data_IF_612831609317
#
_entry.id   IF_612831609317
#
_cell.length_a   1.000
_cell.length_b   1.000
_cell.length_c   1.000
_cell.angle_alpha   90.00
_cell.angle_beta   90.00
_cell.angle_gamma   90.00
#
_symmetry.space_group_name_H-M   'P 1'
#
loop_
_entity.id
_entity.type
_entity.pdbx_description
1 polymer ?
#
# COMPACT_ATOMS: atom_id res chain seq x y z
N UNK A 1 15.24 -40.02 -24.80
CA UNK A 1 15.53 -38.84 -23.87
C UNK A 1 15.36 -37.93 -24.94
N UNK A 2 14.71 -37.60 -25.01
CA UNK A 2 13.98 -36.77 -26.45
C UNK A 2 14.51 -35.24 -26.39
N UNK A 3 14.67 -34.90 -26.99
CA UNK A 3 15.37 -33.47 -27.51
C UNK A 3 14.10 -32.54 -27.87
N UNK A 4 13.16 -32.77 -28.06
CA UNK A 4 12.39 -32.40 -28.81
C UNK A 4 10.66 -31.51 -28.20
N UNK A 5 11.06 -31.39 -27.29
CA UNK A 5 9.54 -31.10 -26.11
C UNK A 5 9.49 -29.68 -25.69
N UNK A 6 10.59 -28.97 -26.49
CA UNK A 6 9.88 -27.14 -25.82
C UNK A 6 10.46 -26.22 -27.27
N UNK A 7 9.77 -26.66 -28.38
CA UNK A 7 9.65 -25.60 -29.46
C UNK A 7 8.97 -24.47 -29.73
N UNK A 8 9.55 -23.33 -28.89
CA UNK A 8 8.87 -22.12 -28.89
C UNK A 8 8.77 -21.30 -30.22
N UNK A 9 8.15 -20.45 -30.55
CA UNK A 9 8.70 -19.40 -31.88
C UNK A 9 9.95 -18.58 -31.20
N UNK A 10 10.89 -18.76 -32.07
CA UNK A 10 12.03 -17.17 -31.85
C UNK A 10 11.89 -16.60 -33.41
N UNK A 11 11.37 -15.30 -33.55
CA UNK A 11 12.05 -14.40 -34.24
C UNK A 11 12.62 -13.11 -34.45
N UNK A 12 14.16 -13.09 -34.73
CA UNK A 12 14.47 -12.03 -34.76
C UNK A 12 15.15 -11.23 -35.87
N UNK A 13 14.51 -9.84 -36.31
CA UNK A 13 14.86 -8.94 -36.55
C UNK A 13 16.02 -8.25 -37.33
N UNK A 14 17.42 -8.98 -36.22
CA UNK A 14 18.30 -8.01 -36.33
C UNK A 14 18.49 -6.67 -36.16
N UNK A 15 18.83 -6.11 -37.03
CA UNK A 15 19.04 -4.76 -37.12
C UNK A 15 17.66 -4.03 -37.31
N UNK A 16 16.78 -4.74 -37.47
CA UNK A 16 15.40 -4.17 -38.28
C UNK A 16 14.37 -3.97 -37.50
N UNK A 17 13.15 -3.55 -37.98
CA UNK A 17 11.86 -4.10 -36.95
C UNK A 17 10.91 -5.09 -37.66
N UNK A 18 10.15 -5.18 -36.63
CA UNK A 18 9.13 -6.32 -36.42
C UNK A 18 8.03 -6.05 -37.39
N UNK A 19 7.09 -6.39 -38.08
CA UNK A 19 5.66 -6.27 -38.47
C UNK A 19 5.02 -7.63 -38.31
N UNK A 20 4.05 -7.47 -37.22
CA UNK A 20 3.47 -8.80 -37.27
C UNK A 20 1.48 -8.00 -37.36
N UNK A 21 1.32 -8.95 -38.28
CA UNK A 21 -0.04 -8.67 -39.35
C UNK A 21 -0.50 -9.59 -38.76
N UNK A 22 -0.86 -10.76 -39.04
CA UNK A 22 -1.32 -11.91 -38.47
C UNK A 22 -1.15 -12.82 -37.17
N UNK A 23 -1.83 -13.05 -36.30
CA UNK A 23 -2.28 -14.17 -35.14
C UNK A 23 -0.81 -15.08 -34.96
N UNK A 24 -0.15 -14.64 -34.48
CA UNK A 24 1.33 -15.76 -33.89
C UNK A 24 0.72 -16.47 -32.50
N UNK A 25 0.77 -17.86 -32.61
CA UNK A 25 0.07 -18.77 -31.78
C UNK A 25 1.44 -19.97 -31.90
N UNK A 26 1.98 -20.28 -30.52
CA UNK A 26 3.01 -21.69 -29.86
C UNK A 26 1.64 -22.31 -28.67
N UNK A 27 2.09 -23.63 -29.01
CA UNK A 27 0.96 -24.34 -27.50
C UNK A 27 2.50 -24.81 -26.94
N UNK A 28 3.63 -24.88 -27.43
CA UNK A 28 4.29 -24.93 -25.86
C UNK A 28 5.77 -24.00 -25.93
N UNK A 29 6.50 -23.91 -25.20
CA UNK A 29 7.86 -22.90 -25.25
C UNK A 29 7.56 -21.79 -25.20
N UNK A 30 8.57 -20.43 -25.48
CA UNK A 30 8.23 -19.40 -25.45
C UNK A 30 7.96 -18.85 -27.03
N UNK A 31 6.98 -18.27 -27.24
CA UNK A 31 6.69 -16.80 -28.12
C UNK A 31 8.19 -15.63 -27.91
N UNK A 32 9.54 -15.78 -28.51
CA UNK A 32 10.34 -14.99 -28.51
C UNK A 32 10.45 -14.06 -29.73
N UNK A 33 10.16 -12.66 -29.80
CA UNK A 33 10.35 -11.44 -31.01
C UNK A 33 11.30 -10.58 -30.53
N UNK A 34 12.29 -10.30 -31.16
CA UNK A 34 13.26 -9.60 -31.02
C UNK A 34 13.46 -9.08 -32.17
N UNK A 35 13.91 -7.48 -32.45
CA UNK A 35 14.16 -6.45 -33.05
C UNK A 35 15.24 -5.50 -32.21
N UNK A 36 16.19 -4.80 -33.25
CA UNK A 36 16.64 -3.57 -32.76
C UNK A 36 15.82 -2.45 -32.73
N UNK A 37 15.01 -2.02 -34.17
CA UNK A 37 13.93 -1.05 -33.62
C UNK A 37 12.73 -1.41 -33.60
N UNK A 38 11.84 -0.95 -33.91
CA UNK A 38 10.48 -1.16 -33.71
C UNK A 38 9.65 -2.89 -33.64
N UNK A 39 9.03 -3.10 -32.61
CA UNK A 39 7.85 -4.64 -32.55
C UNK A 39 6.81 -3.72 -32.83
N UNK A 40 5.98 -3.99 -34.02
CA UNK A 40 4.65 -3.19 -34.40
C UNK A 40 3.47 -4.65 -34.34
N UNK A 41 2.98 -4.70 -33.48
CA UNK A 41 1.43 -5.68 -33.23
C UNK A 41 0.15 -4.50 -34.45
N UNK A 42 -0.23 -5.22 -35.34
CA UNK A 42 -1.23 -4.74 -35.93
C UNK A 42 -2.62 -5.22 -35.37
N UNK A 43 -3.76 -3.81 -35.03
CA UNK A 43 -4.92 -4.14 -34.63
C UNK A 43 -5.60 -5.74 -34.86
N UNK A 44 -6.56 -6.13 -34.58
CA UNK A 44 -7.09 -7.13 -34.55
C UNK A 44 -6.29 -8.81 -34.42
N UNK A 45 -4.41 -8.37 -34.52
CA UNK A 45 -4.22 -9.36 -34.04
C UNK A 45 -3.93 -10.39 -32.44
N UNK A 46 -3.50 -11.35 -32.45
CA UNK A 46 -3.19 -11.93 -31.43
C UNK A 46 -1.56 -12.50 -31.10
N UNK A 47 -0.71 -12.31 -30.32
CA UNK A 47 0.30 -13.45 -29.91
C UNK A 47 0.09 -14.31 -28.31
N UNK A 48 -0.05 -15.87 -29.11
CA UNK A 48 -0.44 -16.46 -27.84
C UNK A 48 0.35 -17.51 -28.00
N UNK A 49 0.47 -17.51 -25.86
CA UNK A 49 1.85 -18.68 -25.97
C UNK A 49 2.03 -18.70 -24.62
N UNK A 50 2.58 -19.87 -23.95
CA UNK A 50 2.91 -20.38 -22.64
C UNK A 50 3.77 -19.01 -21.81
N UNK A 51 4.52 -18.86 -22.45
CA UNK A 51 5.37 -17.81 -22.34
C UNK A 51 5.70 -16.67 -23.49
N UNK A 52 5.20 -15.40 -23.35
CA UNK A 52 5.50 -14.56 -24.24
C UNK A 52 6.59 -13.53 -24.06
N UNK A 53 7.78 -13.22 -25.27
CA UNK A 53 8.60 -12.21 -24.74
C UNK A 53 9.00 -11.19 -26.16
N UNK A 54 8.73 -10.06 -25.69
CA UNK A 54 9.17 -8.59 -26.62
C UNK A 54 10.04 -7.92 -26.64
N UNK A 55 10.83 -7.68 -27.27
CA UNK A 55 12.15 -7.39 -26.68
C UNK A 55 12.59 -6.25 -28.03
N UNK A 56 12.29 -4.95 -28.36
CA UNK A 56 12.86 -3.70 -28.93
C UNK A 56 13.97 -3.48 -28.49
N UNK A 57 15.33 -3.37 -28.82
CA UNK A 57 16.58 -3.36 -27.87
C UNK A 57 16.47 -1.64 -28.47
N UNK A 58 16.21 -0.95 -28.94
CA UNK A 58 16.40 0.42 -29.45
C UNK A 58 15.01 1.03 -29.88
N UNK A 59 14.47 0.90 -30.04
CA UNK A 59 12.56 0.94 -30.68
C UNK A 59 12.12 0.85 -29.58
N UNK A 60 10.61 1.36 -30.20
CA UNK A 60 9.58 1.01 -29.40
C UNK A 60 8.87 -0.04 -29.71
N UNK A 61 7.85 -0.12 -28.41
CA UNK A 61 6.95 -1.47 -28.77
C UNK A 61 5.31 -1.13 -29.05
N UNK A 62 4.91 -1.40 -30.27
CA UNK A 62 3.53 -0.41 -30.25
C UNK A 62 2.62 -1.63 -30.41
N UNK A 63 1.89 -1.96 -29.41
CA UNK A 63 0.74 -3.03 -29.37
C UNK A 63 -0.42 -2.64 -29.08
N UNK A 64 -1.11 -2.83 -30.89
CA UNK A 64 -2.53 -2.63 -31.00
C UNK A 64 -3.23 -3.83 -30.90
N UNK A 65 -3.02 -5.22 -30.64
CA UNK A 65 -3.57 -6.22 -30.58
C UNK A 65 -3.54 -7.13 -29.11
N UNK A 66 -3.48 -8.36 -28.99
CA UNK A 66 -3.91 -9.07 -27.37
C UNK A 66 -2.54 -9.88 -27.88
N UNK A 67 -2.01 -9.60 -26.52
CA UNK A 67 -1.28 -10.57 -25.99
C UNK A 67 -2.01 -11.41 -25.21
N UNK A 68 -2.01 -12.85 -25.21
CA UNK A 68 -2.55 -13.83 -24.28
C UNK A 68 -1.56 -14.84 -23.59
N UNK A 69 -1.32 -14.86 -22.49
CA UNK A 69 -0.53 -16.26 -22.46
C UNK A 69 -1.65 -17.36 -22.13
N UNK A 70 -1.66 -18.35 -22.69
CA UNK A 70 -2.41 -19.86 -22.78
C UNK A 70 -1.48 -21.25 -22.19
N UNK A 71 -1.72 -21.69 -21.17
CA UNK A 71 -1.08 -22.69 -20.80
C UNK A 71 0.04 -22.29 -20.00
N UNK A 72 0.91 -23.56 -19.46
CA UNK A 72 1.79 -23.53 -18.25
C UNK A 72 2.91 -22.71 -19.08
N UNK A 73 3.45 -21.51 -17.88
CA UNK A 73 5.05 -20.83 -18.45
C UNK A 73 5.98 -22.27 -18.49
N UNK A 74 6.77 -21.94 -19.44
CA UNK A 74 7.90 -23.19 -19.72
C UNK A 74 8.74 -22.98 -18.88
N UNK A 75 9.27 -21.94 -18.16
CA UNK A 75 10.27 -21.11 -17.25
C UNK A 75 9.23 -20.51 -15.90
N UNK A 76 9.23 -21.34 -14.86
CA UNK A 76 8.82 -20.68 -13.89
C UNK A 76 9.49 -19.43 -13.27
N UNK A 77 10.88 -18.97 -13.95
CA UNK A 77 11.14 -17.97 -13.04
C UNK A 77 11.19 -16.75 -14.00
N UNK A 78 10.11 -16.77 -15.40
CA UNK A 78 9.95 -15.57 -16.10
C UNK A 78 8.86 -15.40 -15.77
N UNK A 79 8.31 -13.94 -16.06
CA UNK A 79 6.97 -13.39 -15.96
C UNK A 79 6.38 -14.43 -17.43
N UNK A 80 5.22 -14.87 -16.88
CA UNK A 80 4.55 -14.85 -18.61
C UNK A 80 4.66 -14.48 -19.49
N UNK A 81 4.42 -12.78 -19.41
CA UNK A 81 3.98 -11.95 -20.18
C UNK A 81 5.56 -11.38 -19.87
N UNK A 82 6.55 -10.96 -21.09
CA UNK A 82 8.05 -9.78 -20.58
C UNK A 82 7.90 -9.16 -22.09
N UNK A 83 7.84 -7.49 -21.98
CA UNK A 83 7.78 -6.78 -22.85
C UNK A 83 8.71 -5.78 -22.65
N UNK A 84 9.98 -5.49 -23.68
CA UNK A 84 10.84 -4.90 -23.21
C UNK A 84 11.38 -3.82 -24.36
N UNK A 85 11.11 -2.42 -24.39
CA UNK A 85 11.64 -1.62 -25.32
C UNK A 85 12.81 -0.68 -25.36
N UNK A 86 13.14 -0.65 -25.90
CA UNK A 86 14.42 0.40 -25.54
C UNK A 86 14.08 1.85 -26.10
N UNK A 87 13.22 2.28 -26.15
CA UNK A 87 12.44 3.71 -26.21
C UNK A 87 10.97 3.77 -25.46
N UNK A 88 9.66 3.71 -26.20
CA UNK A 88 8.91 3.46 -25.43
C UNK A 88 7.84 2.13 -25.61
N UNK A 89 6.55 1.87 -24.94
CA UNK A 89 5.45 0.85 -24.81
C UNK A 89 4.13 1.73 -25.11
N UNK A 90 3.63 1.57 -26.36
CA UNK A 90 2.43 2.22 -26.73
C UNK A 90 1.58 0.93 -26.84
N UNK A 91 0.27 1.28 -26.30
CA UNK A 91 -0.61 0.19 -26.55
C UNK A 91 -1.96 1.23 -26.79
N UNK A 92 -2.73 0.82 -28.00
CA UNK A 92 -3.83 1.18 -28.68
C UNK A 92 -5.06 1.00 -27.62
N UNK A 93 -5.39 1.76 -26.84
CA UNK A 93 -6.70 1.84 -26.07
C UNK A 93 -7.94 0.09 -26.31
N UNK A 94 -7.73 0.01 -26.90
CA UNK A 94 -8.45 -1.60 -27.24
C UNK A 94 -7.53 -2.51 -26.92
N UNK A 95 -6.19 -2.47 -27.23
CA UNK A 95 -5.24 -3.56 -26.94
C UNK A 95 -5.15 -4.21 -25.38
N UNK A 96 -4.93 -5.44 -25.29
CA UNK A 96 -5.26 -6.28 -24.41
C UNK A 96 -4.04 -6.55 -23.59
N UNK A 97 -3.46 -6.85 -22.42
CA UNK A 97 -2.40 -8.11 -21.89
C UNK A 97 -3.15 -8.45 -21.12
N UNK A 98 -3.31 -10.05 -20.96
CA UNK A 98 -3.66 -11.39 -20.32
C UNK A 98 -2.52 -12.40 -20.12
N UNK A 99 -2.71 -12.46 -18.96
CA UNK A 99 -2.03 -13.86 -17.98
C UNK A 99 -2.56 -14.43 -17.17
N UNK A 100 -2.33 -15.40 -16.63
CA UNK A 100 -2.44 -15.85 -15.00
C UNK A 100 -1.64 -15.69 -14.16
N UNK A 101 -0.30 -15.85 -15.05
CA UNK A 101 0.61 -15.22 -13.88
C UNK A 101 1.51 -13.98 -14.05
N UNK A 102 2.66 -13.63 -13.74
CA UNK A 102 3.07 -11.92 -13.66
C UNK A 102 3.58 -11.40 -15.16
N UNK A 103 3.00 -10.26 -15.13
CA UNK A 103 3.55 -9.49 -16.51
C UNK A 103 4.50 -8.28 -15.84
N UNK A 104 5.39 -8.43 -16.84
CA UNK A 104 6.73 -7.14 -16.71
C UNK A 104 6.06 -6.49 -18.91
N UNK A 105 6.37 -5.03 -18.33
CA UNK A 105 6.50 -3.89 -18.75
C UNK A 105 7.26 -2.95 -18.57
N UNK A 106 8.79 -3.07 -19.94
CA UNK A 106 9.92 -1.89 -19.24
C UNK A 106 10.16 -1.42 -20.51
N UNK A 107 10.40 -0.01 -20.17
CA UNK A 107 10.69 0.97 -21.03
C UNK A 107 11.90 2.07 -20.79
N UNK A 108 12.75 2.85 -21.95
CA UNK A 108 13.51 4.21 -21.58
C UNK A 108 12.68 5.18 -20.99
N UNK A 109 11.48 5.15 -21.69
CA UNK A 109 10.63 6.46 -22.03
C UNK A 109 9.23 6.47 -21.95
N UNK A 110 7.83 7.06 -21.86
CA UNK A 110 7.11 6.62 -21.75
C UNK A 110 6.63 5.60 -21.96
N UNK A 111 5.35 5.09 -20.99
CA UNK A 111 4.45 3.97 -21.43
C UNK A 111 3.09 4.29 -21.68
N UNK A 112 2.31 4.70 -22.52
CA UNK A 112 0.83 4.39 -23.15
C UNK A 112 0.25 3.27 -22.44
N UNK A 113 -0.20 2.78 -21.28
CA UNK A 113 -1.13 1.63 -21.61
C UNK A 113 -2.62 1.32 -21.35
N UNK A 114 -2.94 0.18 -22.16
CA UNK A 114 -4.33 -0.09 -21.44
C UNK A 114 -4.54 -0.64 -20.68
N UNK A 115 -5.17 -2.48 -21.19
CA UNK A 115 -5.31 -2.94 -19.84
C UNK A 115 -4.38 -4.14 -19.98
N UNK A 116 -3.85 -4.52 -18.66
CA UNK A 116 -3.11 -5.23 -18.44
C UNK A 116 -3.59 -6.33 -17.15
N UNK A 117 -3.90 -7.64 -17.37
CA UNK A 117 -4.51 -8.71 -16.33
C UNK A 117 -3.70 -9.84 -16.14
N UNK A 118 -3.14 -9.53 -14.92
CA UNK A 118 -2.58 -11.15 -14.81
C UNK A 118 -3.79 -12.30 -13.43
N UNK A 119 -4.81 -11.42 -13.13
CA UNK A 119 -5.95 -12.15 -12.40
C UNK A 119 -4.74 -12.05 -11.02
N UNK A 120 -4.61 -12.94 -10.56
CA UNK A 120 -3.97 -13.26 -9.42
C UNK A 120 -2.46 -12.92 -9.09
N UNK A 121 -1.84 -12.86 -10.38
CA UNK A 121 -0.40 -12.86 -10.41
C UNK A 121 0.17 -11.58 -10.27
N UNK A 122 1.24 -10.80 -10.31
CA UNK A 122 1.74 -9.92 -10.61
C UNK A 122 2.09 -9.18 -11.44
N UNK A 123 1.60 -7.56 -11.59
CA UNK A 123 2.41 -6.60 -12.67
C UNK A 123 3.34 -5.83 -12.17
N UNK A 124 4.66 -5.47 -12.92
CA UNK A 124 5.38 -4.91 -12.95
C UNK A 124 5.70 -3.54 -14.50
N UNK A 125 5.69 -2.45 -13.47
CA UNK A 125 5.63 -1.51 -14.77
C UNK A 125 6.89 -0.40 -14.39
N UNK A 126 7.75 -0.25 -15.72
CA UNK A 126 8.75 0.55 -15.31
C UNK A 126 9.31 1.21 -16.66
N UNK A 127 8.78 2.75 -16.41
CA UNK A 127 9.33 3.94 -17.02
C UNK A 127 9.96 5.00 -16.40
N UNK A 128 11.55 4.49 -17.60
CA UNK A 128 12.74 4.65 -16.55
C UNK A 128 13.15 6.12 -16.94
N UNK A 129 13.12 6.89 -17.70
CA UNK A 129 12.94 8.25 -18.10
C UNK A 129 11.70 9.10 -18.16
N UNK A 130 10.24 7.93 -18.30
CA UNK A 130 9.10 8.90 -19.20
C UNK A 130 8.07 8.50 -17.90
N UNK A 131 7.14 8.76 -18.18
CA UNK A 131 6.01 8.46 -17.47
C UNK A 131 5.24 6.91 -17.72
N UNK A 132 3.81 6.89 -16.89
CA UNK A 132 2.93 5.88 -17.29
C UNK A 132 1.39 6.79 -17.38
N UNK A 133 1.18 6.11 -18.55
CA UNK A 133 0.02 7.09 -19.10
C UNK A 133 -0.88 5.98 -19.43
N UNK A 134 -2.57 5.93 -19.37
CA UNK A 134 -3.23 6.00 -19.26
C UNK A 134 -3.81 5.69 -20.67
N UNK A 135 -4.14 4.90 -21.46
CA UNK A 135 -4.80 4.40 -22.73
C UNK A 135 -6.08 4.55 -23.22
N UNK A 136 -7.44 3.80 -22.22
CA UNK A 136 -8.16 3.34 -22.23
C UNK A 136 -9.15 4.06 -21.76
N UNK A 137 -8.86 5.11 -20.99
CA UNK A 137 -9.67 6.02 -20.46
C UNK A 137 -10.22 5.29 -19.17
N UNK A 138 -11.48 5.72 -18.38
CA UNK A 138 -11.97 5.74 -17.41
C UNK A 138 -11.82 3.74 -16.81
N UNK A 139 -11.49 2.57 -17.87
CA UNK A 139 -12.14 1.47 -17.74
C UNK A 139 -10.40 1.17 -17.20
N UNK A 140 -9.95 -0.04 -16.53
CA UNK A 140 -8.68 -0.75 -15.93
C UNK A 140 -7.82 -0.91 -16.43
N UNK A 141 -6.89 0.08 -16.31
CA UNK A 141 -5.63 -0.48 -16.76
C UNK A 141 -4.96 -1.40 -16.19
N UNK A 142 -5.30 -1.66 -14.95
CA UNK A 142 -4.69 -2.89 -14.21
C UNK A 142 -5.25 -3.85 -12.94
N UNK A 143 -5.40 -4.97 -13.77
CA UNK A 143 -6.04 -6.43 -12.36
C UNK A 143 -5.32 -7.10 -12.16
N UNK A 144 -4.80 -7.22 -10.77
CA UNK A 144 -3.79 -8.20 -10.29
C UNK A 144 -3.82 -8.13 -8.97
N UNK A 145 -3.02 -9.23 -8.31
CA UNK A 145 -2.61 -8.88 -6.97
C UNK A 145 -2.16 -8.11 -6.47
N UNK A 146 -0.63 -8.03 -6.80
CA UNK A 146 -0.09 -7.02 -6.49
C UNK A 146 0.08 -5.84 -7.66
N UNK A 147 0.07 -4.83 -8.31
CA UNK A 147 0.79 -3.88 -9.25
C UNK A 147 1.77 -3.32 -8.87
N UNK A 148 3.10 -3.29 -9.06
CA UNK A 148 4.27 -2.40 -9.39
C UNK A 148 4.72 -1.50 -10.36
N UNK A 149 4.51 -0.13 -9.65
CA UNK A 149 4.54 0.92 -10.83
C UNK A 149 5.75 1.77 -10.36
N UNK A 150 6.77 1.76 -11.32
CA UNK A 150 7.65 2.64 -11.37
C UNK A 150 8.16 3.56 -12.84
N UNK A 151 8.08 5.24 -12.17
CA UNK A 151 8.35 6.22 -13.36
C UNK A 151 9.18 6.95 -12.69
N UNK A 152 9.43 8.24 -13.95
CA UNK A 152 10.79 9.18 -13.58
C UNK A 152 9.35 10.50 -13.67
N UNK A 153 8.82 10.64 -14.78
CA UNK A 153 8.10 11.56 -14.84
C UNK A 153 5.78 11.72 -14.53
N UNK A 154 5.61 10.90 -13.94
CA UNK A 154 4.70 11.08 -12.90
C UNK A 154 4.08 9.79 -13.57
N UNK A 155 2.73 9.02 -13.08
CA UNK A 155 2.15 7.95 -12.77
C UNK A 155 0.34 8.61 -13.39
N UNK A 156 -0.47 7.90 -14.19
CA UNK A 156 -1.64 8.83 -14.58
C UNK A 156 -1.42 10.40 -14.62
N UNK A 157 -2.88 11.37 -15.23
CA UNK A 157 -2.21 12.67 -15.08
C UNK A 157 -3.60 13.37 -14.07
N UNK A 158 -3.65 14.39 -14.22
CA UNK A 158 -4.73 15.27 -13.25
C UNK A 158 -6.10 15.14 -14.32
N UNK A 159 -6.65 14.92 -15.49
CA UNK A 159 -7.44 14.64 -16.53
C UNK A 159 -7.62 13.10 -17.01
N UNK A 160 -6.50 12.54 -16.06
CA UNK A 160 -7.10 11.03 -16.26
C UNK A 160 -6.35 10.11 -15.72
N UNK A 161 -6.85 10.04 -14.25
CA UNK A 161 -6.11 8.74 -13.79
C UNK A 161 -5.42 6.96 -14.14
N UNK A 162 -5.11 6.97 -13.40
CA UNK A 162 -4.47 4.81 -13.79
C UNK A 162 -5.42 4.20 -13.07
N UNK A 163 -6.26 3.69 -13.70
CA UNK A 163 -7.75 2.88 -12.90
C UNK A 163 -7.17 1.75 -12.41
N UNK A 164 -6.98 1.08 -11.39
CA UNK A 164 -6.40 -0.08 -10.88
C UNK A 164 -7.40 -1.17 -10.21
N UNK A 165 -7.23 -2.31 -10.40
CA UNK A 165 -8.00 -3.16 -9.49
C UNK A 165 -7.47 -4.36 -8.37
N UNK A 166 -6.49 -3.57 -7.49
CA UNK A 166 -5.51 -4.64 -6.94
C UNK A 166 -5.57 -4.46 -5.47
N UNK A 167 -5.03 -5.73 -4.99
CA UNK A 167 -5.24 -5.81 -3.24
C UNK A 167 -3.81 -5.17 -3.12
N UNK A 168 -2.68 -5.24 -3.64
CA UNK A 168 -1.67 -4.12 -3.00
C UNK A 168 -0.86 -2.83 -4.03
N UNK A 169 -0.86 -2.06 -3.74
CA UNK A 169 0.13 -1.27 -4.81
C UNK A 169 1.25 -0.96 -4.08
N UNK A 170 2.30 -0.98 -5.14
CA UNK A 170 3.51 -0.01 -4.93
C UNK A 170 4.05 0.70 -6.00
N UNK A 171 4.55 1.86 -5.70
CA UNK A 171 3.85 2.90 -6.53
C UNK A 171 4.65 4.05 -6.21
N UNK A 172 5.98 4.16 -7.17
CA UNK A 172 6.87 5.20 -7.00
C UNK A 172 7.26 5.82 -8.64
N UNK A 173 7.15 7.48 -8.29
CA UNK A 173 7.35 8.11 -9.45
C UNK A 173 8.49 8.85 -8.95
N UNK A 174 10.02 8.92 -9.47
CA UNK A 174 11.42 9.43 -8.80
C UNK A 174 11.75 10.57 -9.30
N UNK A 175 11.39 11.31 -10.22
CA UNK A 175 11.42 12.71 -10.78
C UNK A 175 11.19 13.40 -9.58
N UNK A 176 12.12 14.16 -9.75
CA UNK A 176 12.24 15.60 -8.63
C UNK A 176 11.37 16.73 -9.29
N UNK A 177 10.43 17.11 -8.54
CA UNK A 177 9.48 18.37 -9.11
C UNK A 177 8.48 17.33 -10.85
N UNK A 178 8.86 16.11 -10.73
CA UNK A 178 7.82 15.79 -12.27
C UNK A 178 6.97 14.82 -12.15
N UNK A 179 5.92 15.85 -12.37
CA UNK A 179 4.56 14.68 -12.67
C UNK A 179 3.99 14.34 -11.09
N UNK A 180 2.65 13.95 -11.53
CA UNK A 180 1.58 13.56 -10.64
C UNK A 180 1.64 12.28 -9.81
N UNK A 181 1.43 11.26 -9.35
CA UNK A 181 0.54 9.89 -9.02
C UNK A 181 -0.66 10.45 -8.60
N UNK A 182 -1.53 10.09 -10.13
CA UNK A 182 -2.92 9.85 -10.15
C UNK A 182 -3.48 8.40 -10.12
N UNK A 183 -3.73 8.09 -9.14
CA UNK A 183 -4.37 6.51 -9.29
C UNK A 183 -6.10 6.64 -8.40
N UNK A 184 -6.40 5.36 -9.50
CA UNK A 184 -8.27 5.08 -8.75
C UNK A 184 -8.11 3.52 -8.67
N UNK A 185 -8.32 2.78 -7.61
CA UNK A 185 -8.09 1.95 -7.18
C UNK A 185 -9.60 1.19 -7.06
N UNK A 186 -10.19 0.35 -7.38
CA UNK A 186 -11.29 -0.42 -7.16
C UNK A 186 -11.07 -1.66 -5.66
N UNK A 187 -11.95 -1.65 -5.04
CA UNK A 187 -11.37 -3.02 -3.62
C UNK A 187 -10.71 -2.41 -2.80
N UNK A 188 -10.33 -3.19 -1.63
CA UNK A 188 -10.15 -2.89 -0.56
C UNK A 188 -8.49 -3.14 -0.90
N UNK A 189 -7.30 -2.31 -0.91
CA UNK A 189 -6.57 -2.22 -0.92
C UNK A 189 -4.91 -1.91 -0.25
N UNK A 190 -3.89 -2.37 0.08
CA UNK A 190 -2.67 -2.36 0.70
C UNK A 190 -2.01 -1.33 -0.03
N UNK A 191 -1.41 -0.18 0.84
CA UNK A 191 -0.43 0.54 -0.33
C UNK A 191 1.15 0.65 0.87
N UNK A 192 1.37 -0.04 0.00
CA UNK A 192 2.84 -0.70 0.66
C UNK A 192 4.10 0.55 0.20
N UNK A 193 3.45 1.19 -0.62
CA UNK A 193 4.49 2.23 -1.49
C UNK A 193 3.11 3.26 -2.40
N UNK A 194 3.47 4.88 -2.15
CA UNK A 194 3.12 5.78 -2.73
C UNK A 194 4.03 6.47 -2.81
N UNK A 195 4.95 6.91 -3.10
CA UNK A 195 5.91 7.83 -2.98
C UNK A 195 5.90 8.81 -4.41
N UNK A 196 5.94 10.05 -3.95
CA UNK A 196 6.26 10.74 -5.26
C UNK A 196 6.83 12.10 -5.11
N UNK A 197 7.73 12.77 -5.73
CA UNK A 197 8.47 13.73 -5.56
C UNK A 197 8.01 15.36 -5.92
N UNK A 198 6.20 15.05 -6.05
CA UNK A 198 5.58 16.08 -6.50
C UNK A 198 4.14 15.74 -5.79
N UNK A 199 2.84 15.74 -6.29
CA UNK A 199 1.68 15.53 -5.57
C UNK A 199 0.81 14.60 -5.91
N UNK A 200 -0.16 14.07 -5.22
CA UNK A 200 -0.68 12.50 -5.12
C UNK A 200 -2.03 12.75 -4.88
N UNK A 201 -2.25 11.93 -5.78
CA UNK A 201 -4.34 11.70 -6.14
C UNK A 201 -4.47 10.76 -6.18
N UNK A 202 -4.83 10.33 -4.72
CA UNK A 202 -5.22 8.77 -4.56
C UNK A 202 -6.61 8.44 -4.13
N UNK A 203 -7.91 8.20 -5.23
CA UNK A 203 -8.66 7.44 -5.11
C UNK A 203 -9.50 6.25 -4.60
N UNK A 204 -10.00 5.83 -3.34
CA UNK A 204 -10.37 4.10 -3.55
C UNK A 204 -11.93 3.82 -3.81
N UNK A 205 -12.53 3.26 -3.44
CA UNK A 205 -14.22 2.93 -3.48
C UNK A 205 -14.30 2.16 -2.34
N UNK A 206 -13.20 1.32 -1.41
CA UNK A 206 -13.63 0.77 -0.03
C UNK A 206 -12.80 0.87 0.72
N UNK A 207 -11.96 -0.08 1.28
CA UNK A 207 -10.46 0.24 2.98
C UNK A 207 -9.58 -0.11 2.01
N UNK A 208 -8.55 0.85 2.83
CA UNK A 208 -7.60 1.28 2.72
C UNK A 208 -6.74 0.78 3.70
N UNK A 209 -5.94 0.06 3.61
CA UNK A 209 -4.60 -0.18 4.57
C UNK A 209 -3.09 0.84 3.73
N UNK A 210 -2.61 1.97 4.43
CA UNK A 210 -1.34 2.20 4.42
C UNK A 210 -0.11 1.84 5.52
N UNK A 211 0.94 1.57 4.68
CA UNK A 211 2.64 1.80 4.84
C UNK A 211 2.63 3.20 4.95
N UNK A 212 3.40 3.30 3.88
CA UNK A 212 4.28 4.46 3.28
C UNK A 212 3.61 5.09 2.37
N UNK A 213 2.86 6.28 2.54
CA UNK A 213 2.56 7.63 1.58
C UNK A 213 3.62 8.55 1.35
N UNK A 214 4.51 9.25 1.23
CA UNK A 214 5.09 9.99 0.77
C UNK A 214 4.92 10.97 -0.19
N UNK A 215 4.52 12.25 -0.18
CA UNK A 215 4.16 13.64 -1.11
C UNK A 215 5.42 14.77 -0.75
N UNK A 216 6.74 14.42 -1.29
CA UNK A 216 7.79 14.84 -1.09
C UNK A 216 7.65 15.70 0.12
N UNK A 217 7.96 15.10 1.22
CA UNK A 217 8.14 15.87 2.49
C UNK A 217 9.62 16.24 2.93
N UNK A 218 10.58 15.55 1.65
CA UNK A 218 12.11 15.39 2.21
C UNK A 218 12.68 16.87 1.78
N UNK A 219 12.44 17.73 0.81
CA UNK A 219 13.00 18.77 0.22
C UNK A 219 13.08 19.85 1.10
N UNK A 220 14.85 20.50 0.71
CA UNK A 220 15.49 21.36 1.21
C UNK A 220 15.75 22.09 0.37
N UNK A 221 15.64 23.60 0.05
CA UNK A 221 16.38 24.01 -1.18
C UNK A 221 18.07 24.25 -1.23
N UNK A 222 18.77 24.44 -2.26
CA UNK A 222 20.27 24.41 -2.16
C UNK A 222 20.94 24.96 -1.31
N UNK A 223 19.94 25.38 -0.14
CA UNK A 223 20.64 26.56 1.17
C UNK A 223 20.36 25.79 2.25
N UNK A 224 19.37 24.54 2.08
CA UNK A 224 19.39 23.88 3.08
C UNK A 224 17.60 24.14 3.88
N UNK A 225 17.04 25.08 3.19
CA UNK A 225 15.62 25.74 3.81
C UNK A 225 14.40 24.84 3.14
N UNK A 226 13.64 24.60 4.05
CA UNK A 226 12.22 23.70 3.38
C UNK A 226 11.78 24.31 2.36
N UNK A 227 11.99 23.56 1.03
CA UNK A 227 11.17 23.63 0.03
C UNK A 227 9.43 22.92 -0.08
N UNK A 228 8.64 23.60 -0.99
CA UNK A 228 7.38 23.20 -0.37
C UNK A 228 7.35 22.09 -1.47
N UNK A 229 6.64 20.68 -0.71
CA UNK A 229 6.59 19.80 -1.08
C UNK A 229 5.35 19.41 -1.87
N UNK A 230 4.81 17.94 -2.53
CA UNK A 230 3.58 17.53 -2.74
C UNK A 230 2.14 17.60 -2.00
N UNK A 231 1.14 17.86 -1.98
CA UNK A 231 0.02 17.89 -1.61
C UNK A 231 -0.39 16.53 -1.96
N UNK A 232 -1.29 15.96 -0.85
CA UNK A 232 -1.44 14.51 -0.67
C UNK A 232 -3.59 15.02 -0.70
N UNK A 233 -3.51 14.38 -1.72
CA UNK A 233 -5.07 14.30 -1.89
C UNK A 233 -5.85 12.91 -1.57
N UNK A 234 -6.69 12.45 -0.99
CA UNK A 234 -7.19 11.53 -0.87
C UNK A 234 -8.24 10.89 -0.81
N UNK A 235 -9.27 10.61 -1.25
CA UNK A 235 -10.38 10.04 -1.23
C UNK A 235 -11.03 8.64 -1.13
N UNK A 236 -11.97 8.11 0.02
CA UNK A 236 -12.34 6.76 -0.05
C UNK A 236 -13.78 6.74 0.32
N UNK A 237 -14.72 6.30 -1.08
CA UNK A 237 -16.23 6.74 -1.35
C UNK A 237 -17.01 5.96 -0.01
N UNK A 238 -16.27 4.95 0.34
CA UNK A 238 -16.98 4.04 1.62
C UNK A 238 -15.84 3.46 1.86
N UNK A 239 -15.66 3.12 3.52
CA UNK A 239 -14.97 2.18 4.24
C UNK A 239 -14.45 2.87 4.69
N UNK A 240 -12.92 2.17 5.61
CA UNK A 240 -11.86 2.73 6.41
C UNK A 240 -10.60 2.57 6.35
N UNK A 241 -10.16 3.77 6.94
CA UNK A 241 -8.74 3.86 6.59
C UNK A 241 -7.62 3.54 7.61
N UNK A 242 -7.04 2.44 7.25
CA UNK A 242 -6.01 2.11 8.71
C UNK A 242 -4.47 1.81 8.46
N UNK A 243 -4.00 2.54 9.65
CA UNK A 243 -2.28 1.81 9.10
C UNK A 243 -1.67 0.63 8.94
N UNK A 244 -0.69 -0.13 8.58
CA UNK A 244 -0.23 -1.30 8.76
C UNK A 244 0.38 -1.28 10.45
N UNK A 245 0.21 -2.65 10.99
CA UNK A 245 0.61 -2.96 12.47
C UNK A 245 2.24 -2.93 12.15
N UNK A 246 2.81 -2.24 13.14
CA UNK A 246 4.19 -1.97 12.93
C UNK A 246 4.66 -2.49 14.25
N UNK A 247 4.71 -3.84 14.35
CA UNK A 247 5.35 -4.77 15.74
C UNK A 247 4.56 -4.22 16.74
N UNK A 248 4.63 -5.10 18.15
CA UNK A 248 3.87 -4.63 19.15
C UNK A 248 4.62 -3.41 19.96
N UNK A 249 3.94 -2.43 20.10
CA UNK A 249 4.50 -1.00 21.18
C UNK A 249 4.20 0.54 20.53
N UNK A 250 4.56 1.33 21.17
CA UNK A 250 4.46 2.71 19.99
C UNK A 250 5.52 2.83 19.11
N UNK A 251 6.32 1.78 18.85
CA UNK A 251 7.18 1.89 18.05
C UNK A 251 6.63 2.79 16.56
N UNK A 252 5.03 2.30 16.09
CA UNK A 252 4.43 2.78 15.12
C UNK A 252 4.09 4.54 15.26
N UNK A 253 4.29 4.80 16.21
CA UNK A 253 4.11 6.90 16.41
C UNK A 253 5.48 7.30 15.94
N UNK A 254 6.70 6.56 15.65
CA UNK A 254 7.87 6.78 14.77
C UNK A 254 7.50 6.82 13.64
N UNK A 255 7.44 6.20 12.94
CA UNK A 255 7.51 6.04 11.63
C UNK A 255 5.90 6.77 11.05
N UNK A 256 5.73 8.05 10.11
CA UNK A 256 4.80 8.26 9.81
C UNK A 256 4.30 7.74 8.61
N UNK A 257 2.92 7.07 8.72
CA UNK A 257 1.54 6.20 7.66
C UNK A 257 1.89 7.71 6.55
N UNK A 258 2.20 8.64 6.45
CA UNK A 258 1.71 9.52 5.47
C UNK A 258 2.72 10.78 6.16
N UNK A 259 3.76 11.39 4.97
CA UNK A 259 4.40 12.82 5.05
C UNK A 259 4.14 13.18 3.74
N UNK A 260 3.84 14.47 3.98
CA UNK A 260 3.21 15.46 2.97
C UNK A 260 3.55 16.38 2.94
N UNK A 261 3.73 17.29 2.33
CA UNK A 261 3.28 19.48 2.28
C UNK A 261 1.59 19.84 2.88
N UNK A 262 1.22 19.49 2.42
CA UNK A 262 -0.49 19.28 3.01
C UNK A 262 -1.12 18.11 2.82
N UNK A 263 -2.18 17.74 3.38
CA UNK A 263 -2.89 17.40 3.34
C UNK A 263 -4.61 17.19 2.87
N UNK A 264 -5.33 17.01 2.17
CA UNK A 264 -6.47 16.80 1.59
C UNK A 264 -7.44 15.34 1.75
N UNK A 265 -8.18 14.98 3.01
CA UNK A 265 -8.24 13.55 2.83
C UNK A 265 -9.93 13.57 3.16
N UNK A 266 -10.61 12.80 2.20
CA UNK A 266 -12.14 12.50 2.60
C UNK A 266 -12.21 11.09 2.20
N UNK A 267 -13.24 10.72 3.90
CA UNK A 267 -13.42 9.54 3.82
C UNK A 267 -14.86 9.12 4.18
N UNK A 268 -15.51 9.16 2.96
CA UNK A 268 -16.92 9.66 3.11
C UNK A 268 -18.15 9.11 4.01
N UNK A 269 -17.67 7.56 4.40
CA UNK A 269 -18.22 6.78 5.25
C UNK A 269 -17.64 5.63 5.67
N UNK A 270 -16.49 6.10 6.82
CA UNK A 270 -16.13 4.88 7.58
C UNK A 270 -14.71 6.20 8.34
N UNK A 271 -14.25 5.27 8.92
CA UNK A 271 -12.98 5.36 10.31
C UNK A 271 -11.42 5.94 9.24
N UNK A 272 -11.13 6.98 10.04
CA UNK A 272 -9.02 7.71 9.46
C UNK A 272 -8.70 6.93 10.93
N UNK A 273 -8.04 5.71 10.81
CA UNK A 273 -7.42 5.07 12.57
C UNK A 273 -7.99 4.69 13.22
N UNK A 274 -7.78 4.30 14.25
CA UNK A 274 -8.16 3.71 15.18
C UNK A 274 -8.11 3.84 16.56
N UNK A 275 -8.47 4.11 17.54
CA UNK A 275 -7.91 4.42 18.96
C UNK A 275 -6.86 3.58 19.25
N UNK A 276 -6.34 2.44 18.97
CA UNK A 276 -5.45 1.89 19.19
C UNK A 276 -4.09 1.99 18.02
N UNK A 277 -4.49 2.38 17.25
CA UNK A 277 -3.45 2.25 15.62
C UNK A 277 -4.38 3.54 15.06
N UNK A 278 -3.86 5.31 15.90
CA UNK A 278 -4.23 6.40 15.22
C UNK A 278 -3.43 6.24 13.67
N UNK A 279 -3.76 7.23 12.82
CA UNK A 279 -3.09 7.38 11.53
C UNK A 279 -1.48 8.05 12.01
N UNK A 280 -0.42 8.08 11.38
CA UNK A 280 0.97 8.52 12.14
C UNK A 280 1.17 9.66 11.11
N UNK A 281 0.62 10.97 11.14
CA UNK A 281 0.84 12.21 9.76
C UNK A 281 1.97 12.86 10.61
N UNK A 282 2.58 12.93 8.88
CA UNK A 282 3.96 14.48 9.27
C UNK A 282 3.60 15.32 7.78
N UNK A 283 3.01 16.57 8.64
CA UNK A 283 2.50 17.43 7.68
C UNK A 283 3.15 18.84 7.69
N UNK A 284 3.65 19.60 7.15
CA UNK A 284 4.32 20.99 7.57
C UNK A 284 3.34 21.75 6.97
N UNK A 285 2.18 21.60 6.13
CA UNK A 285 1.59 23.01 5.77
C UNK A 285 0.13 22.93 6.73
N UNK A 286 -0.84 22.15 6.58
CA UNK A 286 -2.17 22.06 6.48
C UNK A 286 -2.32 20.40 6.20
N UNK A 287 -3.88 20.22 7.14
CA UNK A 287 -4.84 19.23 7.27
C UNK A 287 -6.14 19.44 7.14
N UNK A 288 -6.62 18.97 5.91
CA UNK A 288 -8.34 19.14 5.91
C UNK A 288 -8.45 17.55 5.57
N UNK A 289 -9.18 17.37 7.10
CA UNK A 289 -10.25 15.99 6.60
C UNK A 289 -11.72 16.04 7.50
N UNK A 290 -12.35 15.23 6.70
CA UNK A 290 -13.72 14.46 6.93
C UNK A 290 -13.68 13.01 7.16
N UNK A 291 -14.05 12.39 8.00
CA UNK A 291 -14.40 11.27 7.95
C UNK A 291 -15.86 10.85 9.31
N UNK A 292 -16.36 9.52 9.50
CA UNK A 292 -16.92 9.48 10.31
C UNK A 292 -16.16 9.55 11.62
N UNK A 293 -15.21 8.70 11.45
CA UNK A 293 -14.32 8.59 12.82
C UNK A 293 -12.70 9.38 12.68
N UNK A 294 -12.42 10.27 13.45
CA UNK A 294 -10.38 10.68 12.94
C UNK A 294 -9.86 9.76 14.42
N UNK A 295 -8.47 9.35 14.53
CA UNK A 295 -7.68 8.91 15.27
C UNK A 295 -6.32 9.25 14.60
N UNK A 296 -5.73 10.39 15.09
CA UNK A 296 -4.61 11.37 14.52
C UNK A 296 -3.80 11.74 15.55
N UNK A 297 -2.13 10.91 15.11
CA UNK A 297 -1.10 11.37 15.64
C UNK A 297 0.12 12.05 14.69
N UNK A 298 0.10 13.36 15.24
CA UNK A 298 0.98 14.36 14.50
C UNK A 298 2.53 14.04 15.03
N UNK A 299 3.57 13.36 14.09
CA UNK A 299 4.92 13.19 14.08
C UNK A 299 5.85 14.86 13.73
N UNK A 300 6.42 14.97 15.02
CA UNK A 300 6.84 16.82 15.09
C UNK A 300 6.17 17.84 14.76
N UNK A 301 4.71 17.12 15.88
CA UNK A 301 3.91 18.00 15.93
C UNK A 301 2.76 18.51 15.16
N UNK A 302 1.39 18.95 15.06
CA UNK A 302 0.54 19.28 14.02
C UNK A 302 1.42 20.57 13.53
N UNK A 303 0.73 20.33 12.19
CA UNK A 303 0.64 21.40 11.00
C UNK A 303 0.18 22.73 10.97
N UNK A 304 0.34 23.90 10.88
CA UNK A 304 -0.23 25.14 11.23
C UNK A 304 -1.66 25.43 10.71
N UNK A 305 -2.37 24.63 10.10
CA UNK A 305 -3.62 24.36 9.97
C UNK A 305 -4.14 23.21 10.09
N UNK A 306 -5.03 22.62 10.96
CA UNK A 306 -5.77 21.96 11.03
C UNK A 306 -7.19 21.49 11.24
N UNK A 307 -7.78 21.37 10.18
CA UNK A 307 -9.63 21.22 10.11
C UNK A 307 -9.93 19.85 9.66
N UNK A 308 -10.18 19.05 11.32
CA UNK A 308 -10.72 18.02 11.45
C UNK A 308 -12.44 17.66 11.47
N UNK A 309 -13.04 18.09 10.37
CA UNK A 309 -14.51 18.01 10.11
C UNK A 309 -14.92 16.95 10.54
N UNK A 310 -14.59 15.70 11.09
CA UNK A 310 -14.57 14.12 11.35
C UNK A 310 -16.36 14.19 12.36
N UNK A 311 -17.11 13.79 12.29
CA UNK A 311 -18.25 13.41 13.30
C UNK A 311 -17.93 13.18 14.72
N UNK A 312 -16.71 11.66 14.66
CA UNK A 312 -16.13 11.71 16.25
C UNK A 312 -14.46 11.87 16.29
N UNK A 313 -13.79 12.74 16.84
CA UNK A 313 -12.59 13.01 16.80
C UNK A 313 -12.19 12.13 18.36
N UNK A 314 -11.20 11.55 17.76
CA UNK A 314 -10.53 10.14 19.06
C UNK A 314 -8.76 11.02 18.93
N UNK A 315 -8.50 12.09 20.20
CA UNK A 315 -7.14 12.66 20.10
C UNK A 315 -6.10 11.21 21.22
N UNK A 316 -5.30 10.51 20.67
CA UNK A 316 -4.41 10.13 21.57
C UNK A 316 -3.25 11.05 22.00
N UNK A 317 -3.33 11.77 22.95
CA UNK A 317 -2.59 12.57 23.74
C UNK A 317 -1.61 11.60 24.35
N UNK A 318 -0.24 11.77 24.14
CA UNK A 318 0.61 11.20 24.67
C UNK A 318 0.64 10.81 26.46
N UNK A 319 -0.15 10.76 26.94
CA UNK A 319 -0.46 10.24 28.39
C UNK A 319 -1.59 9.62 28.42
N UNK A 320 -2.27 9.41 27.39
CA UNK A 320 -3.79 8.69 27.94
C UNK A 320 -3.91 7.60 27.26
N UNK A 321 -2.49 6.50 27.13
CA UNK A 321 -2.33 5.03 27.18
C UNK A 321 -2.64 4.97 28.75
N UNK A 322 -3.65 5.30 29.08
CA UNK A 322 -4.65 4.62 30.50
C UNK A 322 -4.72 3.73 30.58
N UNK A 323 -4.04 2.45 30.53
CA UNK A 323 -4.59 1.20 30.82
C UNK A 323 -5.92 1.12 30.57
N UNK A 324 -6.68 0.89 29.23
CA UNK A 324 -8.11 -0.18 29.12
C UNK A 324 -7.67 -1.02 29.46
N UNK A 325 -6.89 -1.95 29.63
CA UNK A 325 -6.70 -3.28 29.86
C UNK A 325 -7.27 -3.80 31.84
N UNK A 326 -8.50 -3.11 31.99
CA UNK A 326 -9.42 -3.85 32.80
C UNK A 326 -10.44 -3.21 33.25
N UNK A 327 -11.41 -3.07 32.35
CA UNK A 327 -12.91 -3.27 33.03
C UNK A 327 -13.53 -4.59 33.40
N UNK A 328 -13.23 -5.11 34.64
CA UNK A 328 -14.24 -5.57 34.78
C UNK A 328 -15.29 -5.29 35.18
N UNK A 329 -16.50 -6.01 34.88
CA UNK A 329 -18.13 -5.96 35.33
C UNK A 329 -18.64 -4.36 35.77
N UNK A 330 -18.75 -3.73 35.55
CA UNK A 330 -19.54 -2.52 36.14
C UNK A 330 -20.96 -2.76 36.44
N UNK A 331 -21.22 -3.69 37.54
CA UNK A 331 -22.42 -3.70 38.50
C UNK A 331 -22.28 -1.88 38.84
N UNK A 332 -23.89 -1.68 39.16
CA UNK A 332 -24.00 -0.35 39.74
C UNK A 332 -22.89 -0.02 40.76
N UNK A 333 -22.85 1.47 40.22
CA UNK A 333 -22.25 2.44 41.00
C UNK A 333 -23.48 3.18 42.04
N UNK A 334 -23.11 2.21 42.87
CA UNK A 334 -23.47 2.72 44.48
C UNK A 334 -22.99 4.07 45.03
N UNK A 335 -23.07 5.34 45.42
CA UNK A 335 -22.74 6.94 45.42
C UNK A 335 -21.64 6.38 46.83
N UNK A 336 -20.95 7.12 46.44
CA UNK A 336 -19.18 7.15 47.48
C UNK A 336 -19.33 7.86 48.90
N UNK A 337 -20.83 8.46 49.11
CA UNK A 337 -20.70 9.10 50.29
C UNK A 337 -20.98 7.86 51.60
N UNK A 338 -21.02 6.47 51.45
CA UNK A 338 -21.23 5.68 52.67
C UNK A 338 -20.22 4.65 52.81
N UNK A 339 -18.50 5.23 52.28
CA UNK A 339 -16.98 4.29 52.67
C UNK A 339 -17.23 5.63 53.56
N UNK A 340 -16.82 4.76 55.30
CA UNK A 340 -16.36 5.04 56.14
C UNK A 340 -14.69 5.24 56.12
N UNK A 341 -14.64 6.06 56.60
CA UNK A 341 -13.02 6.19 56.53
C UNK A 341 -12.10 5.93 56.94
N UNK A 342 -12.32 4.96 57.55
CA UNK A 342 -10.98 3.78 58.56
C UNK A 342 -10.26 2.94 57.88
N UNK A 343 -10.00 2.72 57.04
CA UNK A 343 -9.06 1.42 56.01
C UNK A 343 -8.18 2.25 55.06
N UNK A 344 -7.21 3.16 55.60
CA UNK A 344 -6.30 3.64 55.16
C UNK A 344 -5.28 4.03 56.80
N UNK A 345 -5.24 2.49 57.51
CA UNK A 345 -3.44 2.94 58.35
C UNK A 345 -2.59 2.34 57.66
N UNK A 346 -1.29 2.87 57.94
CA UNK A 346 -0.50 2.55 57.00
C UNK A 346 0.31 1.23 57.34
N UNK A 347 0.09 0.13 56.58
CA UNK A 347 1.06 -1.25 57.22
C UNK A 347 2.95 -1.01 56.97
N UNK A 348 2.87 -1.01 58.51
CA UNK A 348 4.36 -1.02 58.94
C UNK A 348 4.69 -3.04 58.82
N UNK A 349 5.79 -2.89 57.27
CA UNK A 349 5.92 -4.78 56.94
C UNK A 349 6.99 -4.34 58.22
N UNK A 350 6.85 -5.35 59.64
CA UNK A 350 7.68 -5.84 60.32
C UNK A 350 8.53 -7.36 59.92
N UNK A 351 9.49 -7.61 59.14
CA UNK A 351 10.79 -8.56 58.62
C UNK A 351 11.27 -8.68 60.21
N UNK A 352 11.20 -10.02 60.92
CA UNK A 352 11.53 -10.59 62.07
C UNK A 352 11.98 -12.05 61.43
N UNK A 353 13.74 -12.42 61.63
CA UNK A 353 14.43 -13.39 61.05
C UNK A 353 14.05 -14.31 62.13
N UNK A 354 14.04 -15.68 61.92
CA UNK A 354 14.17 -16.67 63.16
C UNK A 354 13.25 -16.90 64.65
N UNK A 355 12.13 -15.82 64.58
CA UNK A 355 11.17 -16.20 65.83
C UNK A 355 9.49 -16.20 65.75
N UNK A 356 9.31 -17.65 64.46
CA UNK A 356 7.59 -17.34 64.47
C UNK A 356 7.11 -16.89 65.43
N UNK A 357 6.42 -15.51 65.39
CA UNK A 357 5.47 -15.05 66.35
C UNK A 357 4.07 -15.89 66.13
N UNK A 358 3.03 -16.50 67.15
CA UNK A 358 1.92 -16.88 66.90
C UNK A 358 1.01 -16.03 66.77
N UNK A 359 0.68 -16.02 66.05
CA UNK A 359 -1.32 -15.46 65.79
C UNK A 359 -2.14 -15.55 66.53
N UNK A 360 -2.85 -13.96 66.96
CA UNK A 360 -3.80 -13.41 67.88
C UNK A 360 -5.00 -15.10 67.74
N UNK A 361 -5.67 -14.86 68.79
CA UNK A 361 -6.74 -15.75 69.18
C UNK A 361 -7.44 -15.90 67.92
N UNK A 362 -8.02 -14.45 67.75
CA UNK A 362 -9.04 -14.26 66.69
C UNK A 362 -8.87 -14.55 65.41
N UNK A 363 -7.73 -15.09 65.28
CA UNK A 363 -7.20 -15.28 63.64
C UNK A 363 -6.04 -16.75 63.30
N UNK A 364 -6.78 -17.70 64.78
CA UNK A 364 -6.38 -19.29 64.47
C UNK A 364 -7.50 -19.60 64.03
N UNK A 365 -7.32 -20.85 63.06
CA UNK A 365 -8.38 -21.59 62.73
C UNK A 365 -9.00 -22.44 63.94
N UNK A 366 -10.11 -22.75 63.40
CA UNK A 366 -11.06 -23.21 64.29
C UNK A 366 -10.82 -24.91 64.94
N UNK A 367 -9.76 -25.41 64.44
CA UNK A 367 -8.95 -27.09 64.24
C UNK A 367 -7.76 -26.91 65.69
N UNK A 368 -6.91 -26.01 65.60
CA UNK A 368 -5.83 -25.52 65.88
C UNK A 368 -6.28 -24.95 67.25
N UNK A 369 -7.73 -24.17 67.69
CA UNK A 369 -8.08 -23.45 69.15
C UNK A 369 -7.95 -24.36 70.33
N UNK A 370 -8.57 -25.72 69.70
CA UNK A 370 -8.74 -26.96 70.71
C UNK A 370 -7.52 -27.06 71.72
N UNK A 371 -6.13 -27.02 70.56
CA UNK A 371 -4.55 -27.29 71.01
C UNK A 371 -4.44 -25.63 72.04
N UNK A 372 -4.88 -24.89 71.33
CA UNK A 372 -4.69 -23.67 72.05
C UNK A 372 -4.88 -23.39 73.52
N UNK A 373 -6.29 -24.12 73.87
CA UNK A 373 -7.09 -23.61 75.39
C UNK A 373 -6.50 -25.03 75.76
N UNK A 374 -5.69 -25.82 75.20
CA UNK A 374 -5.10 -27.31 76.44
C UNK A 374 -4.20 -26.97 76.84
N UNK A 375 -3.37 -25.64 76.92
CA UNK A 375 -1.75 -25.95 77.89
C UNK A 375 -2.01 -24.73 79.13
#
# INVERSE_FOLDING_TARGET
>A
ADLLDSIGIDLNAGSGALLINNDLSTRSGVLNLTADQDITQRNGTSLNGPQISLNSRRGSINQNGRIIQSGEPAAVLLPAVDVQAGDAIVMSGAAITQAENDIRYVSNNNQRLALLNSGTGSISVESRNGAIIDANGNADNFIAQLVNLRAFTGIGSFTDSIETRAAELDVVNTGINQGIIDIRNTGDVLLTKLINSGDINFNNDTNVTLDTVVADFSRTDTNGSSVSGGDFSFNVDVGSVFGVDRDPGEVFLNIPDISANGANIIIANGSFGTIQRPIVLRLRSNLSLLSTISSLFFLDGPPATVRDNSVLQQSVSGQQLIEVQSLPDVDEIDSLTDVHPAIFTDLRNYSSEEIAIRLPRDQIFEDELDEYDAR
#
